data_IF_630125013093
#
_entry.id   IF_630125013093
#
_cell.length_a   1.000
_cell.length_b   1.000
_cell.length_c   1.000
_cell.angle_alpha   90.00
_cell.angle_beta   90.00
_cell.angle_gamma   90.00
#
_symmetry.space_group_name_H-M   'P 1'
#
loop_
_entity.id
_entity.type
_entity.pdbx_description
1 polymer ?
#
# COMPACT_ATOMS: atom_id res chain seq x y z
N UNK A 1 -2.92 -7.36 5.74
CA UNK A 1 -3.92 -7.79 4.34
C UNK A 1 -3.08 -8.80 3.22
N UNK A 2 -4.01 -8.97 2.30
CA UNK A 2 -3.46 -10.02 1.00
C UNK A 2 -3.27 -11.16 2.09
N UNK A 3 -2.71 -11.82 1.87
CA UNK A 3 -1.80 -13.04 1.95
C UNK A 3 -1.37 -13.41 3.97
N UNK A 4 -2.37 -14.35 4.05
CA UNK A 4 -2.32 -15.10 5.28
C UNK A 4 -0.94 -15.25 5.66
N UNK A 5 -0.51 -14.54 7.13
CA UNK A 5 0.60 -14.94 7.71
C UNK A 5 2.05 -14.57 7.60
N UNK A 6 1.83 -13.97 5.93
CA UNK A 6 3.41 -14.04 5.23
C UNK A 6 4.35 -12.78 5.86
N UNK A 7 3.62 -11.64 6.48
CA UNK A 7 4.34 -10.33 7.61
C UNK A 7 5.17 -11.52 8.73
N UNK A 8 4.68 -12.62 8.95
CA UNK A 8 4.94 -13.07 10.12
C UNK A 8 6.24 -13.93 9.60
N UNK A 9 6.32 -14.63 8.58
CA UNK A 9 7.35 -15.24 7.64
C UNK A 9 8.67 -14.18 7.43
N UNK A 10 7.95 -13.09 6.81
CA UNK A 10 9.27 -12.10 6.13
C UNK A 10 9.56 -10.76 7.59
N UNK A 11 9.21 -11.03 8.55
CA UNK A 11 9.84 -10.57 9.68
C UNK A 11 11.35 -10.63 9.66
N UNK A 12 12.01 -11.63 9.57
CA UNK A 12 13.09 -11.54 10.07
C UNK A 12 14.27 -10.65 8.54
N UNK A 13 13.66 -10.86 7.26
CA UNK A 13 14.53 -9.81 6.66
C UNK A 13 14.30 -8.21 6.49
N UNK A 14 12.65 -7.69 7.68
CA UNK A 14 13.14 -6.06 7.56
C UNK A 14 14.16 -5.42 8.18
N UNK A 15 13.86 -4.31 7.65
CA UNK A 15 15.00 -3.03 7.62
C UNK A 15 13.94 -1.65 8.13
N UNK A 16 14.39 -1.43 9.67
CA UNK A 16 13.56 -0.09 10.01
C UNK A 16 14.51 0.71 9.19
N UNK A 17 14.14 1.42 8.55
CA UNK A 17 14.84 2.71 7.75
C UNK A 17 14.07 4.20 7.94
N UNK A 18 15.32 5.24 8.19
CA UNK A 18 14.65 6.69 8.61
C UNK A 18 14.13 7.06 7.58
N UNK A 19 13.12 8.11 7.35
CA UNK A 19 12.67 8.61 6.54
C UNK A 19 13.28 9.51 5.38
N UNK A 20 14.44 10.29 6.76
CA UNK A 20 15.27 11.03 5.36
C UNK A 20 16.10 10.02 4.32
N UNK A 21 15.99 8.78 4.56
CA UNK A 21 17.09 7.92 3.67
C UNK A 21 16.44 7.76 2.50
N UNK A 22 15.01 8.46 2.09
CA UNK A 22 14.17 8.25 1.06
C UNK A 22 14.26 9.36 0.50
N UNK A 23 15.25 10.33 0.61
CA UNK A 23 15.37 11.55 -0.20
C UNK A 23 15.66 11.04 -1.62
N UNK A 24 14.80 12.03 -2.18
CA UNK A 24 15.53 11.76 -3.73
C UNK A 24 14.82 10.56 -4.35
N UNK A 25 14.38 9.29 -3.96
CA UNK A 25 13.71 8.30 -4.41
C UNK A 25 12.50 8.51 -4.84
N UNK A 26 11.67 8.50 -5.67
CA UNK A 26 10.51 8.12 -6.09
C UNK A 26 9.34 6.47 -5.67
N UNK A 27 8.64 6.84 -5.15
CA UNK A 27 7.54 5.90 -4.06
C UNK A 27 6.23 6.00 -4.84
N UNK A 28 5.73 4.75 -5.37
CA UNK A 28 4.69 4.31 -5.60
C UNK A 28 3.46 4.33 -4.54
N UNK A 29 2.31 5.13 -4.37
CA UNK A 29 1.41 4.78 -3.24
C UNK A 29 0.38 4.29 -3.43
N UNK A 30 -0.24 3.13 -2.72
CA UNK A 30 -1.92 3.17 -2.94
C UNK A 30 -2.27 4.04 -1.91
N UNK A 31 -3.11 4.87 -3.01
CA UNK A 31 -3.86 5.99 -2.76
C UNK A 31 -5.28 5.37 -1.31
N UNK A 32 -5.77 4.18 -1.66
CA UNK A 32 -6.86 3.50 -1.08
C UNK A 32 -6.77 3.32 0.29
N UNK A 33 -5.23 2.24 0.25
CA UNK A 33 -5.10 2.38 1.42
C UNK A 33 -4.67 3.35 2.52
N UNK A 34 -4.06 4.42 1.92
CA UNK A 34 -4.43 5.56 2.70
C UNK A 34 -4.70 6.37 3.00
N UNK A 35 -5.98 6.17 2.22
CA UNK A 35 -6.94 6.91 2.87
C UNK A 35 -7.92 6.17 4.09
N UNK A 36 -7.86 5.11 4.02
CA UNK A 36 -8.93 3.82 4.57
C UNK A 36 -7.70 3.61 6.23
N UNK A 37 -6.50 4.11 6.22
CA UNK A 37 -5.91 4.36 7.54
C UNK A 37 -5.96 5.43 8.05
N UNK A 38 -5.98 6.58 7.69
CA UNK A 38 -6.60 7.81 8.51
C UNK A 38 -8.01 7.52 8.65
N UNK A 39 -9.03 6.79 8.17
CA UNK A 39 -10.21 6.72 8.08
C UNK A 39 -10.60 5.53 9.81
N UNK A 40 -9.61 4.76 9.80
CA UNK A 40 -9.44 3.92 10.82
C UNK A 40 -9.27 4.92 12.13
N UNK A 41 -8.11 5.53 12.20
CA UNK A 41 -7.71 6.75 13.16
C UNK A 41 -9.09 7.32 13.19
N UNK A 42 -10.06 7.98 12.29
CA UNK A 42 -11.01 8.33 12.89
C UNK A 42 -12.06 7.73 13.77
N UNK A 43 -12.21 6.37 13.09
CA UNK A 43 -13.46 6.18 14.37
C UNK A 43 -12.86 5.78 15.62
N UNK A 44 -11.36 5.76 15.78
CA UNK A 44 -11.07 5.47 17.15
C UNK A 44 -11.21 7.23 17.96
N UNK A 45 -10.88 7.89 17.10
CA UNK A 45 -10.53 9.71 18.30
C UNK A 45 -11.60 10.54 18.07
N UNK A 46 -12.85 10.00 17.14
CA UNK A 46 -14.27 11.21 16.92
C UNK A 46 -13.74 12.49 16.55
N UNK A 47 -12.54 12.81 16.42
CA UNK A 47 -12.08 14.01 15.68
C UNK A 47 -11.33 13.95 15.00
N UNK A 48 -11.51 14.11 13.69
CA UNK A 48 -11.04 14.88 12.76
C UNK A 48 -11.71 14.81 11.42
N UNK A 49 -12.37 15.88 10.45
CA UNK A 49 -13.71 15.99 10.17
C UNK A 49 -13.37 15.47 8.48
N UNK A 50 -12.07 15.22 8.12
CA UNK A 50 -11.92 15.31 6.46
C UNK A 50 -10.41 14.03 6.39
N UNK A 51 -10.44 12.97 5.79
CA UNK A 51 -9.36 11.99 5.81
C UNK A 51 -8.40 12.83 4.72
N UNK A 52 -8.57 13.66 3.95
CA UNK A 52 -8.06 14.08 2.69
C UNK A 52 -6.65 15.58 3.59
N UNK A 53 -7.37 15.97 4.52
CA UNK A 53 -6.10 16.35 5.41
C UNK A 53 -5.06 15.88 5.64
N UNK A 54 -5.26 14.31 6.88
CA UNK A 54 -3.86 13.44 6.58
C UNK A 54 -3.42 13.30 5.65
N UNK A 55 -3.54 13.18 4.57
CA UNK A 55 -2.96 12.77 3.13
C UNK A 55 -2.01 13.97 2.54
N UNK A 56 -2.72 15.24 2.76
CA UNK A 56 -1.94 16.92 2.63
C UNK A 56 -0.51 16.76 3.07
N UNK A 57 -1.17 16.37 4.57
CA UNK A 57 0.08 16.15 5.08
C UNK A 57 0.95 15.16 5.39
N UNK A 58 0.98 13.98 5.43
CA UNK A 58 2.02 12.96 4.40
C UNK A 58 2.54 13.43 3.35
N UNK A 59 1.87 13.99 2.34
CA UNK A 59 2.33 14.19 1.06
C UNK A 59 3.27 15.40 0.94
N UNK A 60 2.80 16.54 1.68
CA UNK A 60 3.61 17.93 2.33
C UNK A 60 5.18 17.24 3.18
N UNK A 61 4.72 16.46 4.06
CA UNK A 61 5.96 16.27 4.77
C UNK A 61 6.81 15.22 3.25
N UNK A 62 6.58 14.55 2.78
CA UNK A 62 7.43 14.11 2.10
C UNK A 62 8.09 14.40 0.98
N UNK A 63 7.61 15.01 0.40
CA UNK A 63 7.81 15.97 -0.74
C UNK A 63 9.02 17.09 -0.02
N UNK A 64 8.13 17.81 0.80
CA UNK A 64 9.69 18.67 1.72
C UNK A 64 10.91 18.23 2.05
N UNK A 65 10.81 16.46 2.36
CA UNK A 65 12.11 15.55 2.61
C UNK A 65 12.84 15.07 0.86
N UNK A 66 12.21 16.13 -0.14
CA UNK A 66 13.09 15.46 -1.04
C UNK A 66 12.58 14.15 -1.81
N UNK A 67 11.59 13.28 -1.51
CA UNK A 67 10.35 12.35 -1.99
C UNK A 67 9.58 12.66 -3.15
N UNK A 68 9.65 11.94 -4.29
CA UNK A 68 8.39 12.07 -5.42
C UNK A 68 7.89 10.88 -5.24
N UNK A 69 6.73 11.00 -5.21
CA UNK A 69 5.42 10.22 -5.02
C UNK A 69 4.59 10.19 -5.96
N UNK A 70 4.40 8.69 -6.98
CA UNK A 70 3.12 8.60 -7.64
C UNK A 70 2.15 7.97 -6.92
N UNK A 71 0.94 8.53 -6.85
CA UNK A 71 -0.23 8.21 -6.19
C UNK A 71 -0.85 7.32 -7.34
N UNK A 72 -1.40 5.59 -7.06
CA UNK A 72 -2.16 5.36 -7.26
C UNK A 72 -3.48 4.46 -7.23
N UNK A 73 -4.65 5.00 -7.26
CA UNK A 73 -5.56 4.62 -7.64
C UNK A 73 -6.50 3.33 -7.75
N UNK A 74 -7.42 3.10 -7.28
CA UNK A 74 -7.86 1.50 -7.99
C UNK A 74 -8.44 1.12 -8.80
N UNK A 75 -8.89 0.23 -9.56
CA UNK A 75 -9.25 -0.04 -10.88
C UNK A 75 -10.70 -1.11 -10.75
N UNK A 76 -11.12 -1.80 -11.53
CA UNK A 76 -11.86 -2.58 -11.39
C UNK A 76 -11.38 -4.11 -11.03
N UNK A 77 -11.56 -3.99 -9.54
CA UNK A 77 -11.18 -5.80 -9.10
C UNK A 77 -11.42 -6.99 -9.61
N UNK A 78 -10.67 -7.79 -10.28
CA UNK A 78 -10.62 -9.51 -10.68
C UNK A 78 -11.78 -10.23 -10.37
N UNK A 79 -12.99 -10.99 -10.89
CA UNK A 79 -13.44 -11.08 -10.96
C UNK A 79 -13.40 -12.30 -9.84
N UNK A 80 -11.93 -13.09 -9.51
CA UNK A 80 -11.62 -13.99 -8.53
C UNK A 80 -11.49 -13.18 -7.20
N UNK A 81 -11.38 -12.39 -7.31
CA UNK A 81 -10.99 -11.07 -5.79
C UNK A 81 -12.68 -9.96 -5.36
N UNK A 82 -13.20 -9.82 -6.39
CA UNK A 82 -14.48 -9.44 -6.33
C UNK A 82 -15.25 -9.76 -5.08
N UNK A 83 -15.76 -10.90 -4.84
CA UNK A 83 -16.48 -11.13 -3.51
C UNK A 83 -15.54 -10.95 -2.11
N UNK A 84 -14.19 -11.30 -2.25
CA UNK A 84 -13.38 -10.71 -1.00
C UNK A 84 -13.21 -9.56 -0.80
N UNK A 85 -13.45 -8.70 -1.60
CA UNK A 85 -12.97 -6.81 -1.61
C UNK A 85 -14.59 -6.94 -1.77
N UNK A 86 -15.68 -7.19 -1.65
CA UNK A 86 -16.83 -6.73 -1.14
C UNK A 86 -17.42 -6.91 -0.18
N UNK A 87 -17.00 -8.19 0.26
CA UNK A 87 -17.11 -8.46 1.70
C UNK A 87 -16.40 -7.56 2.63
N UNK A 88 -15.16 -7.12 2.41
CA UNK A 88 -14.23 -6.60 3.42
C UNK A 88 -14.84 -5.01 3.19
N UNK A 89 -15.14 -4.35 2.00
CA UNK A 89 -15.47 -3.44 1.83
C UNK A 89 -16.64 -3.05 2.07
N UNK A 90 -18.20 -3.97 2.59
CA UNK A 90 -19.22 -3.81 3.16
C UNK A 90 -18.48 -4.06 4.76
N UNK A 91 -17.83 -4.73 5.22
CA UNK A 91 -17.25 -4.75 6.62
C UNK A 91 -16.30 -3.29 7.15
N UNK A 92 -15.79 -3.39 6.03
CA UNK A 92 -15.32 -2.07 6.46
C UNK A 92 -15.70 -0.24 6.51
N UNK A 93 -16.81 -0.66 5.18
CA UNK A 93 -17.93 1.01 5.18
C UNK A 93 -18.76 0.31 5.14
N UNK A 94 -19.33 -0.56 5.34
CA UNK A 94 -20.88 -0.85 4.99
C UNK A 94 -21.95 0.19 3.60
N UNK A 95 -22.84 0.40 4.35
CA UNK A 95 -23.25 1.90 3.14
C UNK A 95 -22.67 2.90 2.44
N UNK A 96 -21.67 2.94 3.42
CA UNK A 96 -20.80 4.18 2.70
C UNK A 96 -19.86 4.20 1.50
N UNK A 97 -19.62 2.95 0.79
CA UNK A 97 -19.07 3.00 -0.47
C UNK A 97 -19.53 4.09 -1.39
N UNK A 98 -20.16 4.48 -1.58
CA UNK A 98 -20.20 5.58 -2.68
C UNK A 98 -19.60 6.69 -2.13
N UNK A 99 -19.48 7.04 -0.51
CA UNK A 99 -18.74 7.91 0.28
C UNK A 99 -17.27 7.80 0.62
N UNK A 100 -16.72 6.48 -0.01
CA UNK A 100 -15.75 6.32 -0.08
C UNK A 100 -14.96 6.54 -1.54
N UNK A 101 -15.81 5.94 -2.29
CA UNK A 101 -15.32 6.58 -4.13
C UNK A 101 -15.44 8.55 -3.98
N UNK A 102 -16.28 9.16 -3.64
CA UNK A 102 -15.94 10.53 -3.22
C UNK A 102 -14.97 10.82 -2.76
N UNK A 103 -14.51 10.26 -1.54
CA UNK A 103 -13.58 10.92 -0.99
C UNK A 103 -11.72 10.24 -1.25
N UNK A 104 -12.08 9.75 -2.21
CA UNK A 104 -10.86 8.96 -3.03
C UNK A 104 -10.58 10.08 -3.95
N UNK A 105 -11.81 10.43 -4.79
CA UNK A 105 -11.70 11.38 -5.48
C UNK A 105 -10.81 12.87 -5.72
N UNK A 106 -11.97 13.36 -4.03
CA UNK A 106 -11.73 14.71 -2.99
C UNK A 106 -9.89 14.39 -3.14
N UNK A 107 -9.39 13.25 -2.85
CA UNK A 107 -7.99 13.05 -2.78
C UNK A 107 -7.51 13.41 -4.10
N UNK A 108 -7.67 12.38 -4.54
CA UNK A 108 -6.94 13.29 -6.58
C UNK A 108 -7.02 14.28 -6.52
N UNK A 109 -8.10 15.07 -6.96
CA UNK A 109 -8.28 16.31 -6.96
C UNK A 109 -7.21 17.23 -6.01
N UNK A 110 -7.02 17.14 -4.70
CA UNK A 110 -6.21 18.01 -4.25
C UNK A 110 -4.59 17.05 -4.70
N UNK A 111 -4.29 15.95 -5.03
CA UNK A 111 -2.93 15.43 -5.50
C UNK A 111 -2.68 16.61 -6.89
N UNK A 112 -3.77 17.05 -7.56
CA UNK A 112 -3.78 17.25 -8.26
C UNK A 112 -3.01 19.02 -8.38
N UNK A 113 -3.82 19.77 -7.06
CA UNK A 113 -3.16 20.87 -6.75
C UNK A 113 -1.99 21.10 -6.54
N UNK A 114 -1.79 20.22 -5.55
CA UNK A 114 -0.41 19.45 -4.73
C UNK A 114 0.89 19.60 -6.63
N UNK A 115 0.13 19.48 -7.49
CA UNK A 115 1.16 19.44 -8.68
C UNK A 115 1.67 17.92 -8.36
N UNK A 116 1.31 16.72 -7.95
CA UNK A 116 1.81 15.25 -7.50
C UNK A 116 0.90 14.41 -8.38
N UNK A 117 1.56 13.60 -9.26
CA UNK A 117 1.11 12.90 -10.11
C UNK A 117 0.11 11.64 -9.68
N UNK A 118 -0.95 11.12 -10.05
CA UNK A 118 -1.41 9.98 -9.73
C UNK A 118 -2.16 9.43 -11.07
N UNK A 119 -2.11 8.56 -10.95
CA UNK A 119 -2.75 7.03 -11.76
C UNK A 119 -3.64 6.29 -11.83
N UNK A 120 -4.93 5.64 -12.41
CA UNK A 120 -5.53 4.50 -12.19
C UNK A 120 -4.96 3.40 -12.75
N UNK A 121 -5.11 2.61 -11.67
CA UNK A 121 -4.98 1.16 -11.92
C UNK A 121 -6.19 0.18 -12.95
N UNK A 122 -5.38 -0.66 -14.07
CA UNK A 122 -6.50 -1.63 -14.51
C UNK A 122 -7.52 -2.48 -13.09
N UNK A 123 -6.67 -2.95 -12.83
CA UNK A 123 -7.39 -3.57 -11.53
C UNK A 123 -6.94 -3.19 -10.37
N UNK A 124 -5.87 -3.76 -9.42
CA UNK A 124 -5.64 -3.42 -7.97
C UNK A 124 -4.52 -2.50 -7.89
N UNK A 125 -4.66 -1.79 -7.05
CA UNK A 125 -3.72 -0.26 -7.05
C UNK A 125 -2.39 -1.28 -6.83
N UNK A 126 -2.40 -2.28 -5.82
CA UNK A 126 -1.20 -3.27 -5.18
C UNK A 126 -0.19 -3.54 -6.66
N UNK A 127 -1.04 -3.65 -7.49
CA UNK A 127 -0.27 -4.51 -8.76
C UNK A 127 0.34 -3.63 -9.76
N UNK A 128 -0.29 -2.42 -9.91
CA UNK A 128 -0.12 -1.43 -10.66
C UNK A 128 1.48 -0.46 -10.25
N UNK A 129 1.29 -0.85 -8.54
CA UNK A 129 2.73 -0.25 -7.85
C UNK A 129 3.36 -0.90 -8.10
N UNK A 130 3.43 -2.68 -7.63
CA UNK A 130 4.26 -3.50 -8.04
C UNK A 130 4.95 -3.09 -9.67
N UNK A 131 4.18 -3.06 -10.89
CA UNK A 131 4.42 -2.92 -11.87
C UNK A 131 5.31 -1.68 -11.98
N UNK A 132 5.32 -0.86 -11.38
CA UNK A 132 5.79 0.78 -11.41
C UNK A 132 7.30 0.40 -11.11
N UNK A 133 7.46 -0.62 -9.91
CA UNK A 133 8.82 -0.90 -9.49
C UNK A 133 9.55 -1.89 -10.25
N UNK A 134 8.57 -2.84 -10.40
CA UNK A 134 9.73 -3.55 -11.19
C UNK A 134 10.15 -3.28 -12.48
N UNK A 135 9.48 -2.24 -13.25
CA UNK A 135 10.06 -1.52 -14.80
C UNK A 135 10.97 -0.82 -14.35
N UNK A 136 11.07 -0.70 -13.17
CA UNK A 136 12.08 0.80 -12.30
C UNK A 136 11.86 1.92 -13.10
N UNK A 137 10.28 2.54 -12.58
CA UNK A 137 9.65 3.95 -13.01
C UNK A 137 9.60 4.06 -11.58
N UNK A 138 9.64 3.71 -10.29
CA UNK A 138 10.04 3.92 -9.04
C UNK A 138 10.73 2.65 -8.20
N UNK A 139 11.12 3.33 -7.32
CA UNK A 139 12.46 3.19 -6.43
C UNK A 139 11.70 2.26 -5.62
N UNK A 140 10.15 2.18 -5.26
CA UNK A 140 9.89 1.23 -4.36
C UNK A 140 8.17 1.47 -4.17
N UNK A 141 7.33 0.43 -3.36
CA UNK A 141 6.04 0.91 -3.44
C UNK A 141 6.06 1.11 -1.82
N UNK A 142 4.74 1.68 -1.27
CA UNK A 142 4.22 2.32 -0.08
C UNK A 142 3.18 1.31 0.47
N UNK A 143 3.04 0.30 0.80
CA UNK A 143 2.02 0.26 1.19
C UNK A 143 1.78 -1.35 2.08
N UNK A 144 0.63 -1.34 2.85
CA UNK A 144 0.54 -2.16 4.09
C UNK A 144 0.32 -4.16 3.55
N UNK A 145 -0.71 -3.67 2.45
CA UNK A 145 -0.18 -4.98 1.78
C UNK A 145 0.38 -6.16 1.16
N UNK A 146 0.40 -7.31 1.78
CA UNK A 146 1.68 -8.53 1.63
C UNK A 146 1.42 -8.64 -0.24
N UNK A 147 0.45 -8.44 -1.01
CA UNK A 147 0.01 -8.75 -2.60
C UNK A 147 0.99 -8.23 -3.47
N UNK A 148 1.35 -7.02 -2.97
CA UNK A 148 2.65 -6.52 -3.96
C UNK A 148 4.16 -7.29 -4.03
N UNK A 149 4.37 -8.27 -3.45
CA UNK A 149 5.47 -8.60 -3.46
C UNK A 149 4.89 -9.78 -4.22
N UNK A 150 3.50 -10.36 -4.60
CA UNK A 150 3.27 -11.41 -5.76
C UNK A 150 3.03 -10.85 -6.94
N UNK A 151 2.53 -9.66 -6.78
CA UNK A 151 2.64 -8.63 -8.16
C UNK A 151 4.41 -8.58 -9.24
N UNK A 152 5.11 -8.58 -7.77
CA UNK A 152 6.30 -8.75 -8.07
C UNK A 152 7.22 -7.58 -7.69
N UNK A 153 6.81 -6.28 -6.45
CA UNK A 153 7.20 -5.10 -6.30
C UNK A 153 8.90 -5.83 -5.69
N UNK A 154 9.89 -5.14 -6.22
CA UNK A 154 11.15 -5.29 -5.68
C UNK A 154 11.41 -4.53 -4.21
N UNK A 155 10.93 -3.53 -3.85
CA UNK A 155 10.90 -2.91 -2.91
C UNK A 155 9.24 -2.40 -1.91
N UNK A 156 9.11 -2.71 -0.70
CA UNK A 156 7.99 -2.52 -0.37
C UNK A 156 8.10 -1.63 1.10
N UNK A 157 7.68 -0.36 1.36
CA UNK A 157 7.84 0.25 2.64
C UNK A 157 6.47 -0.09 3.29
N UNK A 158 6.61 -0.31 4.48
CA UNK A 158 5.15 -1.00 5.30
C UNK A 158 5.78 0.18 6.54
N UNK A 159 4.71 0.22 7.40
CA UNK A 159 4.08 1.15 8.71
C UNK A 159 4.28 2.28 8.75
N UNK A 160 4.04 2.63 7.54
CA UNK A 160 4.79 4.59 7.09
C UNK A 160 3.98 5.25 8.45
N UNK A 161 4.58 5.68 9.47
CA UNK A 161 4.23 6.48 10.62
C UNK A 161 4.71 7.57 10.54
N UNK A 162 4.33 8.99 10.71
CA UNK A 162 5.16 10.13 10.69
C UNK A 162 4.98 10.70 11.80
N UNK A 163 4.42 10.25 12.93
CA UNK A 163 4.01 11.10 14.11
C UNK A 163 4.63 10.87 15.43
N UNK A 164 6.14 10.13 15.26
CA UNK A 164 7.37 10.05 16.29
C UNK A 164 8.38 10.90 16.10
N UNK A 165 9.56 11.34 16.79
CA UNK A 165 10.43 11.79 17.27
C UNK A 165 11.56 11.79 16.33
N UNK A 166 11.68 10.78 15.76
CA UNK A 166 12.45 9.54 14.34
C UNK A 166 11.50 8.84 13.44
N UNK A 167 11.01 9.55 12.73
CA UNK A 167 9.97 8.93 11.76
C UNK A 167 10.93 7.33 11.00
N UNK A 168 10.25 6.68 11.05
CA UNK A 168 10.91 5.32 10.47
C UNK A 168 9.84 4.96 9.62
N UNK A 169 10.09 4.10 8.86
CA UNK A 169 9.54 2.81 8.07
C UNK A 169 10.15 1.40 7.85
N UNK A 170 9.28 0.58 7.52
CA UNK A 170 9.71 -0.67 7.84
C UNK A 170 9.74 -1.19 5.88
N UNK A 171 11.24 -1.48 5.67
CA UNK A 171 11.91 -1.83 4.40
C UNK A 171 12.17 -2.96 4.14
N UNK A 172 11.47 -3.77 2.96
CA UNK A 172 11.51 -5.11 2.84
C UNK A 172 11.71 -4.76 1.32
N UNK A 173 12.71 -5.75 0.65
CA UNK A 173 13.58 -6.11 -0.44
C UNK A 173 13.34 -7.32 -0.96
N UNK A 174 13.28 -7.65 -2.16
CA UNK A 174 13.40 -9.40 -2.74
C UNK A 174 14.41 -9.51 -2.73
N UNK A 175 15.57 -8.86 -2.75
CA UNK A 175 16.83 -9.69 -2.80
C UNK A 175 17.42 -10.10 -1.35
N UNK A 176 16.61 -9.43 -0.02
CA UNK A 176 16.82 -10.55 1.08
C UNK A 176 15.95 -11.39 1.32
N UNK A 177 14.95 -11.27 0.67
CA UNK A 177 13.93 -12.23 0.31
C UNK A 177 14.51 -13.66 -0.04
N UNK A 178 15.54 -13.32 -1.37
CA UNK A 178 15.88 -14.59 -1.91
C UNK A 178 17.11 -14.90 -1.31
N UNK A 179 17.45 -14.44 -1.09
CA UNK A 179 19.56 -14.26 -0.66
C UNK A 179 19.01 -14.99 1.42
N UNK A 180 18.26 -14.37 1.66
CA UNK A 180 18.42 -14.78 3.10
C UNK A 180 17.15 -16.18 3.92
N UNK A 181 15.87 -15.45 2.74
CA UNK A 181 14.72 -16.80 2.92
C UNK A 181 14.48 -18.00 2.07
N UNK A 182 15.30 -17.57 0.58
CA UNK A 182 15.49 -18.54 -0.68
C UNK A 182 14.00 -18.77 -1.00
N UNK A 183 13.37 -17.24 -1.10
CA UNK A 183 11.62 -17.09 -1.33
C UNK A 183 11.90 -16.57 -2.48
N UNK A 184 11.94 -17.09 -3.92
CA UNK A 184 11.93 -17.14 -4.65
C UNK A 184 10.02 -15.98 -4.96
N UNK A 185 10.02 -15.13 -5.92
CA UNK A 185 8.55 -14.56 -6.72
C UNK A 185 7.44 -16.09 -6.52
N UNK A 186 7.98 -16.94 -7.45
CA UNK A 186 7.31 -18.19 -7.24
C UNK A 186 6.84 -19.06 -6.16
N UNK A 187 7.88 -19.01 -5.20
CA UNK A 187 7.90 -19.48 -3.82
C UNK A 187 6.72 -18.86 -3.05
N UNK A 188 6.64 -17.39 -2.81
CA UNK A 188 5.71 -16.74 -2.80
C UNK A 188 4.76 -16.55 -2.91
N UNK A 189 4.33 -16.88 -4.36
CA UNK A 189 2.78 -16.99 -5.01
C UNK A 189 2.48 -18.51 -4.46
N UNK A 190 3.02 -19.55 -4.30
CA UNK A 190 2.58 -20.65 -3.68
C UNK A 190 2.75 -21.26 -2.57
N UNK A 191 3.44 -20.13 -2.00
CA UNK A 191 3.13 -20.13 -0.30
C UNK A 191 1.84 -19.24 -0.30
N UNK A 192 1.51 -18.37 -0.44
CA UNK A 192 0.01 -17.38 -0.75
C UNK A 192 -0.77 -18.70 -1.35
N UNK A 193 -0.78 -19.43 -2.36
CA UNK A 193 -1.86 -20.09 -2.31
C UNK A 193 -1.91 -20.83 -1.22
N UNK A 194 -0.95 -21.41 -0.79
CA UNK A 194 -1.13 -22.76 0.58
C UNK A 194 -1.63 -21.84 1.26
N UNK A 195 -1.36 -20.72 2.04
CA UNK A 195 -1.29 -20.01 3.24
C UNK A 195 -3.06 -19.48 3.40
N UNK A 196 -3.39 -18.91 2.18
CA UNK A 196 -4.48 -18.70 2.02
C UNK A 196 -4.16 -17.02 1.50
N UNK A 197 -5.23 -16.54 0.44
CA UNK A 197 -4.76 -15.50 0.19
C UNK A 197 -5.81 -14.60 -0.21
N UNK A 198 -6.28 -13.05 -0.42
CA UNK A 198 -7.74 -12.81 -1.21
C UNK A 198 -8.27 -13.38 -2.35
N UNK A 199 -7.60 -14.04 -3.02
CA UNK A 199 -8.04 -14.53 -3.95
C UNK A 199 -8.30 -16.33 -3.97
N UNK A 200 -7.65 -16.65 -3.01
CA UNK A 200 -7.85 -18.22 -2.70
C UNK A 200 -8.13 -18.41 -0.66
N UNK A 201 -9.01 -18.92 -0.61
CA UNK A 201 -9.35 -18.94 0.72
C UNK A 201 -8.08 -20.42 1.23
N UNK A 202 -7.93 -20.03 2.53
CA UNK A 202 -6.86 -21.14 3.22
C UNK A 202 -7.32 -22.89 3.54
N UNK A 203 -6.33 -23.40 2.74
CA UNK A 203 -6.69 -25.04 2.60
C UNK A 203 -6.41 -25.47 4.12
N UNK A 204 -7.97 -26.31 4.68
CA UNK A 204 -8.00 -26.42 5.37
C UNK A 204 -7.19 -28.27 5.86
#
# INVERSE_FOLDING_TARGET
MGVHDLWSIVETVRESVPLYSLSGKTLAVDLSLWVCEAQHVQAMMGRVTKPHLNLFFRVSSLTLMGVKLVFVMEGEAPKLKAETMSKRTETRFGGFKKRFKAVLRECAEMLDYLGVPWVTAAGEAEAMCAYLDSQGMVDGCITNDGDAFLYGARTVYRNFNMNSKDPQVDCYRTSRLQTELHLSRENLVGLAILLGCDYIPKVE
#
